data_IF_818434853622
#
_entry.id   IF_818434853622
#
_cell.length_a   1.000
_cell.length_b   1.000
_cell.length_c   1.000
_cell.angle_alpha   90.00
_cell.angle_beta   90.00
_cell.angle_gamma   90.00
#
_symmetry.space_group_name_H-M   'P 1'
#
loop_
_entity.id
_entity.type
_entity.pdbx_description
1 polymer ?
#
# COMPACT_ATOMS: atom_id res chain seq x y z
N UNK A 1 -9.88 30.45 -18.42
CA UNK A 1 -9.23 29.35 -19.29
C UNK A 1 -9.84 28.57 -18.62
N UNK A 2 -9.56 27.48 -19.47
CA UNK A 2 -9.88 26.19 -18.64
C UNK A 2 -8.70 25.32 -18.46
N UNK A 3 -8.34 24.24 -17.64
CA UNK A 3 -7.34 23.38 -17.34
C UNK A 3 -8.02 22.12 -17.57
N UNK A 4 -7.68 21.32 -18.88
CA UNK A 4 -7.91 20.15 -18.93
C UNK A 4 -6.45 18.83 -18.55
N UNK A 5 -7.42 18.35 -17.51
CA UNK A 5 -6.51 17.10 -16.68
C UNK A 5 -6.41 15.83 -17.68
N UNK A 6 -5.56 15.46 -18.22
CA UNK A 6 -5.08 14.61 -19.12
C UNK A 6 -4.86 13.31 -18.69
N UNK A 7 -4.75 12.09 -19.24
CA UNK A 7 -3.90 10.61 -18.91
C UNK A 7 -2.43 10.59 -19.44
N UNK A 8 -1.96 9.97 -18.78
CA UNK A 8 -0.72 9.10 -19.49
C UNK A 8 -0.38 8.98 -21.03
N UNK A 9 -1.61 8.88 -21.27
CA UNK A 9 -2.02 8.53 -22.59
C UNK A 9 -2.49 9.74 -23.53
N UNK A 10 -2.48 10.70 -22.80
CA UNK A 10 -3.30 12.09 -23.87
C UNK A 10 -4.65 12.13 -23.59
N UNK A 11 -5.25 11.31 -23.10
CA UNK A 11 -6.68 11.27 -22.85
C UNK A 11 -6.93 12.30 -21.88
N UNK A 12 -8.70 13.06 -22.42
CA UNK A 12 -9.14 13.74 -21.27
C UNK A 12 -9.91 13.34 -20.73
N UNK A 13 -9.40 13.82 -19.35
CA UNK A 13 -9.97 13.60 -18.20
C UNK A 13 -11.10 14.07 -17.58
N UNK A 14 -10.60 15.23 -17.58
CA UNK A 14 -11.28 16.61 -16.45
C UNK A 14 -11.37 17.78 -17.82
N UNK A 15 -11.58 18.70 -17.55
CA UNK A 15 -12.00 20.07 -17.97
C UNK A 15 -12.71 21.03 -17.08
N UNK A 16 -11.68 21.53 -16.36
CA UNK A 16 -11.82 22.54 -14.97
C UNK A 16 -12.25 23.89 -15.75
N UNK A 17 -13.66 24.66 -15.86
CA UNK A 17 -14.07 25.64 -16.22
C UNK A 17 -13.73 26.72 -15.25
N UNK A 18 -13.60 26.40 -14.01
CA UNK A 18 -13.28 27.45 -12.83
C UNK A 18 -11.93 27.90 -12.70
N UNK A 19 -11.22 26.95 -12.81
CA UNK A 19 -9.81 26.95 -12.58
C UNK A 19 -8.50 28.22 -12.82
N UNK A 20 -8.73 28.41 -13.81
CA UNK A 20 -7.83 29.74 -14.49
C UNK A 20 -6.94 28.52 -15.03
N UNK A 21 -5.46 28.95 -14.77
CA UNK A 21 -4.29 28.52 -15.32
C UNK A 21 -3.90 27.68 -13.91
N UNK A 22 -4.44 27.16 -13.13
CA UNK A 22 -4.21 26.29 -11.84
C UNK A 22 -4.53 25.06 -11.60
N UNK A 23 -3.23 23.75 -11.80
CA UNK A 23 -3.49 22.99 -11.95
C UNK A 23 -3.94 22.05 -10.72
N UNK A 24 -3.83 22.81 -9.50
CA UNK A 24 -4.50 22.51 -8.28
C UNK A 24 -5.05 22.81 -8.27
N UNK A 25 -6.18 23.56 -8.69
CA UNK A 25 -7.54 24.38 -8.29
C UNK A 25 -8.62 23.00 -9.44
N UNK A 26 -7.97 22.82 -10.64
CA UNK A 26 -8.27 21.82 -11.57
C UNK A 26 -8.48 20.81 -11.18
N UNK A 27 -7.63 20.12 -10.18
CA UNK A 27 -7.66 18.75 -9.40
C UNK A 27 -8.50 18.48 -8.14
N UNK A 28 -8.50 19.81 -7.86
CA UNK A 28 -9.60 19.92 -6.74
C UNK A 28 -10.84 20.21 -7.05
N UNK A 29 -11.20 20.80 -8.33
CA UNK A 29 -12.63 20.81 -8.47
C UNK A 29 -13.13 19.39 -9.25
N UNK A 30 -11.98 18.33 -9.81
CA UNK A 30 -12.82 17.05 -10.52
C UNK A 30 -12.62 16.52 -9.31
N UNK A 31 -12.09 16.56 -8.61
CA UNK A 31 -12.00 15.54 -6.71
C UNK A 31 -13.50 15.80 -6.10
N UNK A 32 -13.76 17.62 -6.16
CA UNK A 32 -15.05 17.51 -5.65
C UNK A 32 -16.40 17.07 -6.49
N UNK A 33 -15.95 17.01 -8.00
CA UNK A 33 -17.07 16.58 -9.02
C UNK A 33 -17.08 15.01 -9.18
N UNK A 34 -15.67 14.13 -8.32
CA UNK A 34 -15.71 12.75 -7.96
C UNK A 34 -15.45 12.27 -9.69
N UNK A 35 -14.84 12.78 -10.25
CA UNK A 35 -14.00 12.79 -11.62
C UNK A 35 -13.00 11.43 -11.47
N UNK A 36 -13.24 10.60 -12.40
CA UNK A 36 -12.08 9.35 -12.43
C UNK A 36 -10.62 9.86 -12.59
N UNK A 37 -9.64 10.12 -11.65
CA UNK A 37 -8.09 10.68 -12.23
C UNK A 37 -7.37 9.75 -12.37
N UNK A 38 -8.06 7.87 -12.71
CA UNK A 38 -6.96 7.17 -12.54
C UNK A 38 -6.00 7.32 -14.01
N UNK A 39 -5.01 6.64 -13.71
CA UNK A 39 -3.93 7.65 -15.03
C UNK A 39 -3.67 8.72 -15.13
N UNK A 40 -4.25 9.94 -14.42
CA UNK A 40 -3.69 11.11 -14.67
C UNK A 40 -1.96 11.32 -14.48
N UNK A 41 -2.08 12.12 -15.18
CA UNK A 41 -0.45 13.01 -15.53
C UNK A 41 -0.87 14.03 -15.07
N UNK A 42 0.04 13.97 -13.70
CA UNK A 42 0.27 15.37 -12.71
C UNK A 42 1.75 15.31 -11.76
N UNK A 43 2.70 14.57 -12.86
CA UNK A 43 3.92 14.97 -12.84
C UNK A 43 4.48 16.47 -12.70
N UNK A 44 5.23 16.32 -11.64
CA UNK A 44 5.66 18.00 -11.43
C UNK A 44 4.25 18.96 -10.93
N UNK A 45 3.35 18.39 -10.55
CA UNK A 45 2.21 19.42 -10.15
C UNK A 45 2.68 20.47 -8.98
N UNK A 46 1.92 21.08 -8.54
CA UNK A 46 1.92 21.78 -7.83
C UNK A 46 0.78 21.40 -7.14
N UNK A 47 0.70 20.84 -6.11
CA UNK A 47 -0.66 20.40 -5.13
C UNK A 47 -0.41 20.68 -3.95
N UNK A 48 0.49 21.89 -3.31
CA UNK A 48 0.36 21.74 -1.94
C UNK A 48 -0.75 22.17 -1.27
N UNK A 49 -1.09 22.01 -0.25
CA UNK A 49 -2.19 21.60 0.42
C UNK A 49 -3.68 21.78 -0.06
N UNK A 50 -3.40 20.60 -1.46
CA UNK A 50 -5.25 20.58 -2.05
C UNK A 50 -5.51 19.02 -1.00
N UNK A 51 -6.85 19.36 -1.25
CA UNK A 51 -8.28 18.42 -0.72
C UNK A 51 -8.32 17.51 -1.69
N UNK A 52 -7.70 16.16 -1.45
CA UNK A 52 -7.60 15.13 -2.55
C UNK A 52 -8.49 13.65 -1.65
N UNK A 53 -9.19 14.36 -0.62
CA UNK A 53 -9.45 12.97 0.11
C UNK A 53 -10.80 12.33 -1.01
N UNK A 54 -10.72 10.63 -0.39
CA UNK A 54 -11.21 10.01 -1.50
C UNK A 54 -11.14 10.08 -2.80
N UNK A 55 -9.97 10.92 -3.50
CA UNK A 55 -9.90 10.67 -5.04
C UNK A 55 -9.67 9.13 -5.48
N UNK A 56 -10.25 8.87 -6.66
CA UNK A 56 -9.65 8.03 -7.06
C UNK A 56 -8.24 8.40 -8.25
N UNK A 57 -6.91 7.86 -7.76
CA UNK A 57 -5.53 8.39 -8.54
C UNK A 57 -4.78 7.15 -8.89
N UNK A 58 -5.79 6.03 -9.00
CA UNK A 58 -4.83 4.64 -9.08
C UNK A 58 -3.94 4.96 -10.60
N UNK A 59 -2.78 4.30 -10.68
CA UNK A 59 -2.12 4.83 -11.61
C UNK A 59 -1.50 5.96 -12.08
N UNK A 60 -1.81 7.47 -11.23
CA UNK A 60 -1.60 8.47 -12.30
C UNK A 60 -0.17 8.44 -11.93
N UNK A 61 0.29 9.30 -12.59
CA UNK A 61 2.11 9.75 -12.55
C UNK A 61 1.83 11.00 -11.64
N UNK A 62 2.61 10.91 -10.56
CA UNK A 62 2.62 11.97 -9.36
C UNK A 62 3.96 12.47 -8.99
N UNK A 63 4.92 11.66 -10.28
CA UNK A 63 6.46 11.80 -9.60
C UNK A 63 6.69 13.54 -9.65
N UNK A 64 7.48 13.21 -8.83
CA UNK A 64 7.75 15.20 -8.64
C UNK A 64 7.43 15.98 -7.80
N UNK A 65 5.76 15.25 -7.79
CA UNK A 65 4.90 16.41 -7.65
C UNK A 65 5.04 17.33 -6.14
N UNK A 66 5.02 18.24 -5.77
CA UNK A 66 4.61 18.47 -4.44
C UNK A 66 2.90 18.66 -3.74
N UNK A 67 3.32 17.97 -2.72
CA UNK A 67 1.79 17.31 -2.27
C UNK A 67 1.94 17.77 -0.86
N UNK A 68 2.90 18.54 -0.98
CA UNK A 68 3.25 19.04 0.99
C UNK A 68 2.20 19.38 1.74
N UNK A 69 1.54 19.07 2.86
CA UNK A 69 0.40 19.22 3.20
C UNK A 69 -1.45 19.26 2.73
N UNK A 70 -0.70 18.61 2.05
CA UNK A 70 -2.36 17.73 1.09
C UNK A 70 -3.02 16.84 1.56
N UNK A 71 -4.39 16.95 1.71
CA UNK A 71 -5.36 16.14 2.01
C UNK A 71 -5.78 14.65 1.25
N UNK A 72 -4.95 13.59 1.41
CA UNK A 72 -4.83 12.52 0.83
C UNK A 72 -5.83 11.40 1.11
N UNK A 73 -6.53 12.08 2.69
CA UNK A 73 -7.20 10.57 3.48
C UNK A 73 -8.50 9.59 2.43
N UNK A 74 -8.01 8.70 2.64
CA UNK A 74 -8.96 7.83 1.74
C UNK A 74 -8.83 8.15 0.35
N UNK A 75 -7.77 8.38 -0.46
CA UNK A 75 -7.72 8.11 -1.49
C UNK A 75 -7.19 6.77 -2.28
N UNK A 76 -7.71 6.22 -3.41
CA UNK A 76 -6.93 5.46 -4.32
C UNK A 76 -5.83 6.18 -4.75
N UNK A 77 -4.62 5.36 -4.08
CA UNK A 77 -3.04 5.62 -5.57
C UNK A 77 -2.87 4.59 -5.24
N UNK A 78 -3.28 3.32 -5.48
CA UNK A 78 -2.69 2.17 -5.71
C UNK A 78 -2.25 2.36 -7.31
N UNK A 79 -1.05 1.80 -7.23
CA UNK A 79 -0.08 1.73 -8.38
C UNK A 79 0.11 3.10 -8.75
N UNK A 80 0.51 4.33 -8.19
CA UNK A 80 0.67 6.05 -8.32
C UNK A 80 2.19 5.78 -8.77
N UNK A 81 2.37 6.58 -9.50
CA UNK A 81 4.11 6.76 -9.45
C UNK A 81 4.15 8.43 -8.66
N UNK A 82 4.62 7.61 -7.20
CA UNK A 82 5.23 9.07 -6.81
C UNK A 82 6.84 9.00 -6.08
N UNK A 83 7.64 8.79 -7.36
CA UNK A 83 8.61 8.76 -7.61
C UNK A 83 8.97 10.23 -7.56
N UNK A 84 10.45 10.48 -6.15
CA UNK A 84 10.30 12.13 -5.73
C UNK A 84 9.71 13.01 -5.25
N UNK A 85 8.15 12.85 -5.38
CA UNK A 85 7.11 13.27 -4.60
C UNK A 85 7.33 14.06 -3.20
N UNK A 86 6.78 15.52 -3.69
CA UNK A 86 7.35 16.21 -1.81
C UNK A 86 5.57 15.52 -1.02
N UNK A 87 5.93 14.62 0.08
CA UNK A 87 4.76 14.54 0.83
C UNK A 87 5.21 14.84 2.58
N UNK A 88 5.71 16.08 2.32
CA UNK A 88 5.72 16.82 3.79
C UNK A 88 4.35 16.94 4.13
N UNK A 89 4.09 16.66 5.68
CA UNK A 89 2.96 16.66 6.29
C UNK A 89 1.58 16.41 5.38
N UNK A 90 1.75 15.91 4.93
CA UNK A 90 0.40 15.19 3.84
C UNK A 90 -0.43 14.00 4.78
N UNK A 91 -1.76 14.52 4.47
CA UNK A 91 -2.58 12.67 5.26
C UNK A 91 -2.82 12.02 4.01
N UNK A 92 -2.27 11.25 4.34
CA UNK A 92 -2.54 9.86 3.91
C UNK A 92 -3.38 8.83 4.49
N UNK A 93 -3.96 9.09 5.54
CA UNK A 93 -4.69 8.30 6.45
C UNK A 93 -5.52 7.29 5.57
N UNK A 94 -6.16 6.03 5.84
CA UNK A 94 -6.38 5.10 5.21
C UNK A 94 -6.34 5.31 3.64
N UNK A 95 -5.52 5.52 2.98
CA UNK A 95 -5.55 5.90 1.33
C UNK A 95 -4.90 4.53 0.81
N UNK A 96 -4.84 3.79 -0.22
CA UNK A 96 -4.48 2.84 -0.93
C UNK A 96 -3.18 2.81 -1.57
N UNK A 97 -2.36 3.05 -1.22
CA UNK A 97 -0.98 2.78 -1.96
C UNK A 97 -0.15 1.31 -2.38
N UNK A 98 -1.27 0.65 -2.58
CA UNK A 98 -0.61 -0.51 -2.62
C UNK A 98 -0.03 -0.73 -4.27
N UNK A 99 1.10 -1.02 -4.04
CA UNK A 99 1.90 -0.92 -5.32
C UNK A 99 2.40 0.18 -5.92
N UNK A 100 2.25 1.30 -5.07
CA UNK A 100 2.83 2.78 -5.82
C UNK A 100 4.51 3.10 -5.41
N UNK A 101 4.61 3.86 -6.34
CA UNK A 101 6.28 3.80 -6.65
C UNK A 101 6.48 5.11 -5.52
N UNK A 102 6.83 4.85 -4.17
CA UNK A 102 7.46 6.25 -3.24
C UNK A 102 8.97 6.04 -3.09
N UNK A 103 9.56 5.62 -4.23
CA UNK A 103 11.17 5.89 -4.06
C UNK A 103 11.75 7.18 -4.38
N UNK A 104 12.17 7.90 -3.54
CA UNK A 104 13.05 9.28 -3.13
C UNK A 104 11.78 10.41 -3.01
N UNK A 105 10.86 10.13 -2.62
CA UNK A 105 10.14 10.75 -2.38
C UNK A 105 10.12 11.23 -0.81
N UNK A 106 10.17 12.55 -0.67
CA UNK A 106 10.65 13.33 0.70
C UNK A 106 9.02 12.59 1.81
N UNK A 107 10.01 12.75 3.37
CA UNK A 107 8.86 12.52 4.36
C UNK A 107 7.68 11.84 3.92
N UNK A 108 7.76 10.85 3.43
CA UNK A 108 6.81 10.01 3.08
C UNK A 108 6.78 9.19 4.41
N UNK A 109 7.71 8.27 5.44
CA UNK A 109 7.57 7.76 6.36
C UNK A 109 6.92 8.57 7.31
N UNK A 110 6.72 9.79 7.58
CA UNK A 110 5.57 10.47 8.79
C UNK A 110 4.19 10.28 8.27
N UNK A 111 3.96 10.34 7.13
CA UNK A 111 2.71 11.15 6.34
C UNK A 111 2.22 9.43 6.16
N UNK A 112 3.27 8.23 6.14
CA UNK A 112 2.64 6.85 5.70
C UNK A 112 2.63 6.06 7.51
N UNK A 113 3.06 6.88 8.49
CA UNK A 113 3.32 5.86 9.80
C UNK A 113 1.37 6.08 10.23
N UNK A 114 0.37 6.81 9.40
CA UNK A 114 -0.88 7.06 9.15
C UNK A 114 -1.37 5.53 8.53
N UNK A 115 -0.63 5.08 8.11
CA UNK A 115 -1.37 3.97 6.52
C UNK A 115 -0.70 2.81 7.59
N UNK A 116 -0.01 2.69 8.55
CA UNK A 116 0.52 1.25 9.05
C UNK A 116 -1.10 0.40 9.00
N UNK A 117 -0.55 -0.61 9.10
CA UNK A 117 -1.89 -1.78 9.26
C UNK A 117 -1.24 -2.63 10.27
N UNK A 118 0.36 -2.68 10.15
CA UNK A 118 0.84 -3.81 11.36
C UNK A 118 0.57 -3.10 13.24
N UNK A 119 -0.26 -3.48 13.83
CA UNK A 119 -0.44 -3.40 15.16
C UNK A 119 0.95 -3.17 15.72
N UNK A 120 1.04 -2.70 16.85
CA UNK A 120 2.04 -2.78 18.63
C UNK A 120 1.80 -4.10 18.93
N UNK A 121 2.70 -4.23 19.73
CA UNK A 121 2.63 -5.92 20.77
C UNK A 121 2.59 -6.90 19.47
N UNK A 122 2.42 -7.90 20.18
CA UNK A 122 2.49 -9.54 19.65
C UNK A 122 1.31 -9.46 18.51
N UNK A 123 1.09 -9.83 17.51
CA UNK A 123 0.44 -9.94 16.36
C UNK A 123 -0.34 -11.44 15.77
N UNK A 124 -1.28 -11.45 15.37
CA UNK A 124 -2.09 -12.79 14.73
C UNK A 124 -2.29 -12.47 13.79
N UNK A 125 -1.41 -13.07 12.55
CA UNK A 125 -1.27 -13.43 11.14
C UNK A 125 -1.45 -14.19 10.75
N UNK A 126 -2.49 -14.36 9.39
CA UNK A 126 -2.60 -14.94 8.32
C UNK A 126 -2.17 -15.47 7.17
N UNK A 127 -1.40 -16.58 6.65
CA UNK A 127 -0.90 -16.44 5.30
C UNK A 127 -1.65 -17.95 4.65
N UNK A 128 -1.61 -17.61 3.32
CA UNK A 128 -2.31 -18.61 2.45
C UNK A 128 -1.02 -19.44 1.37
N UNK A 129 -0.89 -20.80 1.69
CA UNK A 129 -0.24 -21.79 1.12
C UNK A 129 -0.43 -22.41 -0.04
N UNK A 130 0.20 -23.55 -0.06
CA UNK A 130 -0.34 -24.50 -1.05
C UNK A 130 -1.24 -25.59 -1.10
N UNK A 131 -2.32 -25.76 -2.08
CA UNK A 131 -3.55 -26.17 -1.80
C UNK A 131 -4.39 -25.61 -0.68
N UNK A 132 -4.48 -24.12 -0.61
CA UNK A 132 -5.64 -23.49 -0.27
C UNK A 132 -5.11 -23.22 1.61
N UNK A 133 -4.40 -24.03 2.03
CA UNK A 133 -3.91 -24.18 3.59
C UNK A 133 -3.74 -22.65 4.28
N UNK A 134 -4.22 -22.56 5.42
CA UNK A 134 -4.14 -21.24 5.71
C UNK A 134 -3.06 -21.42 7.21
N UNK A 135 -2.35 -20.70 7.25
CA UNK A 135 -1.07 -20.83 8.05
C UNK A 135 -1.45 -19.48 8.96
N UNK A 136 -1.73 -19.77 10.71
CA UNK A 136 -1.69 -19.06 11.52
C UNK A 136 -0.59 -18.56 12.39
N UNK A 137 -0.24 -17.33 12.51
CA UNK A 137 0.70 -17.29 12.77
C UNK A 137 0.88 -16.05 13.88
N UNK A 138 1.60 -16.40 14.64
CA UNK A 138 2.21 -15.39 15.90
C UNK A 138 3.30 -15.03 15.65
N UNK A 139 3.39 -13.30 15.23
CA UNK A 139 4.16 -12.42 15.00
C UNK A 139 5.12 -11.53 16.62
N UNK A 140 5.92 -12.15 17.06
CA UNK A 140 6.14 -11.21 18.17
C UNK A 140 6.49 -9.84 18.30
N UNK A 141 6.72 -9.12 19.14
CA UNK A 141 6.79 -7.56 19.33
C UNK A 141 7.66 -7.42 19.10
N UNK A 142 9.01 -8.36 19.12
CA UNK A 142 10.25 -7.86 18.54
C UNK A 142 10.83 -8.26 17.37
N UNK A 143 10.37 -9.03 17.00
CA UNK A 143 10.39 -9.65 14.89
C UNK A 143 10.20 -8.16 14.73
N UNK A 144 11.37 -7.98 13.87
CA UNK A 144 10.80 -6.77 13.01
C UNK A 144 9.92 -7.01 11.83
N UNK A 145 9.17 -5.81 11.31
CA UNK A 145 8.53 -5.72 10.68
C UNK A 145 7.95 -5.06 9.65
N UNK A 146 7.51 -5.30 8.58
CA UNK A 146 7.21 -4.17 7.26
C UNK A 146 5.97 -4.27 6.35
N UNK A 147 5.60 -3.27 6.42
CA UNK A 147 4.41 -2.94 5.16
C UNK A 147 4.36 -1.36 4.90
N UNK A 148 3.97 -1.38 3.37
CA UNK A 148 4.32 -0.52 2.95
C UNK A 148 2.69 0.69 3.15
N UNK A 149 2.48 -0.29 1.63
CA UNK A 149 1.19 0.38 1.31
C UNK A 149 -0.01 -0.62 0.56
N UNK A 150 0.05 -1.71 1.41
CA UNK A 150 -1.07 -2.48 1.42
C UNK A 150 -1.68 -3.52 2.60
N UNK A 151 -2.35 -4.42 2.61
CA UNK A 151 -2.75 -4.92 3.56
C UNK A 151 -1.60 -6.37 4.16
N UNK A 152 -1.01 -6.37 3.33
CA UNK A 152 -0.12 -7.53 3.28
C UNK A 152 1.10 -7.02 3.99
N UNK A 153 1.77 -7.56 5.19
CA UNK A 153 2.56 -7.14 5.75
C UNK A 153 3.74 -8.42 5.86
N UNK A 154 4.70 -8.20 6.30
CA UNK A 154 6.36 -8.60 6.39
C UNK A 154 6.57 -8.90 7.54
N UNK A 155 7.39 -9.67 7.90
CA UNK A 155 7.87 -10.17 9.03
C UNK A 155 9.76 -10.67 9.27
N UNK A 156 10.21 -10.54 10.12
CA UNK A 156 11.49 -11.40 10.08
C UNK A 156 11.57 -12.85 10.54
N UNK A 157 10.48 -12.57 11.28
CA UNK A 157 10.21 -14.63 12.01
C UNK A 157 8.95 -14.60 12.70
N UNK A 158 8.62 -15.65 12.53
CA UNK A 158 6.64 -16.02 13.25
C UNK A 158 6.93 -17.03 14.04
N UNK A 159 5.59 -17.50 14.88
CA UNK A 159 5.43 -18.75 15.45
C UNK A 159 4.43 -19.26 14.75
N UNK A 160 4.29 -20.28 14.17
CA UNK A 160 2.81 -21.46 13.28
C UNK A 160 2.48 -21.20 14.93
N UNK A 161 0.87 -20.83 15.17
CA UNK A 161 0.17 -21.33 16.26
C UNK A 161 -0.72 -22.74 15.77
N UNK A 162 -1.27 -23.16 14.66
CA UNK A 162 -2.39 -23.32 14.04
C UNK A 162 -2.23 -23.39 12.10
N UNK A 163 -2.62 -24.80 11.70
CA UNK A 163 -2.42 -24.92 10.32
C UNK A 163 -3.58 -25.51 9.68
N UNK A 164 -4.38 -25.04 9.31
CA UNK A 164 -6.02 -25.13 8.32
C UNK A 164 -6.12 -26.03 6.88
N UNK A 165 -6.34 -26.98 6.63
CA UNK A 165 -6.80 -27.45 5.54
C UNK A 165 -8.52 -27.13 5.53
N UNK A 166 -9.39 -26.51 4.86
CA UNK A 166 -10.83 -26.05 4.87
C UNK A 166 -11.36 -25.90 6.72
N UNK A 167 -11.87 -27.11 6.66
CA UNK A 167 -11.90 -27.11 8.20
C UNK A 167 -11.27 -27.77 8.81
N UNK A 168 -10.55 -28.46 8.79
CA UNK A 168 -9.58 -29.90 9.38
C UNK A 168 -7.98 -28.93 10.01
N UNK A 169 -8.06 -28.99 11.00
CA UNK A 169 -6.29 -29.13 11.40
C UNK A 169 -5.48 -29.96 10.35
N UNK A 170 -4.07 -29.44 10.67
CA UNK A 170 -2.94 -30.42 9.50
C UNK A 170 -1.91 -29.65 10.50
N UNK A 171 -0.71 -30.30 10.48
CA UNK A 171 0.89 -30.33 11.13
C UNK A 171 1.44 -29.51 10.22
N UNK A 172 1.41 -29.48 8.90
CA UNK A 172 2.36 -28.68 7.89
C UNK A 172 1.63 -28.10 7.05
N UNK A 173 2.47 -27.08 5.97
CA UNK A 173 2.04 -26.29 5.18
C UNK A 173 3.65 -26.00 4.18
N UNK A 174 2.76 -25.83 2.84
CA UNK A 174 4.18 -25.35 2.23
C UNK A 174 3.86 -23.90 1.81
N UNK A 175 4.62 -23.37 1.35
CA UNK A 175 4.81 -21.66 0.95
C UNK A 175 4.69 -22.28 -0.59
N UNK A 176 3.77 -20.55 -0.75
CA UNK A 176 2.96 -20.85 -2.33
C UNK A 176 4.28 -20.49 -3.48
N UNK A 177 5.08 -19.44 -3.06
CA UNK A 177 6.40 -18.85 -3.66
C UNK A 177 7.45 -20.03 -3.56
N UNK A 178 8.12 -20.52 -2.39
CA UNK A 178 8.99 -21.37 -2.16
C UNK A 178 8.63 -22.56 -1.69
N UNK A 179 8.44 -23.66 -2.19
CA UNK A 179 7.94 -25.29 -1.60
C UNK A 179 9.02 -25.67 -1.23
N UNK A 180 10.20 -25.79 -0.77
CA UNK A 180 10.89 -26.15 0.34
C UNK A 180 10.82 -25.10 1.82
N UNK A 181 10.05 -24.25 1.56
CA UNK A 181 9.78 -23.44 2.84
C UNK A 181 8.55 -24.13 3.43
N UNK A 182 8.55 -24.61 4.35
CA UNK A 182 7.82 -25.68 5.20
C UNK A 182 7.51 -24.95 6.56
N UNK A 183 5.79 -24.52 7.11
CA UNK A 183 5.54 -24.64 7.86
C UNK A 183 4.93 -25.47 8.64
N UNK A 184 5.39 -25.52 10.18
CA UNK A 184 4.57 -26.60 10.93
C UNK A 184 4.55 -26.03 12.27
N UNK A 185 3.42 -26.72 12.92
CA UNK A 185 2.89 -26.21 14.21
C UNK A 185 3.73 -26.47 15.29
N UNK A 186 3.92 -25.41 16.03
CA UNK A 186 4.67 -25.73 17.38
C UNK A 186 6.37 -24.49 16.87
N UNK A 187 6.43 -24.61 15.91
CA UNK A 187 7.58 -24.24 15.16
C UNK A 187 8.08 -22.70 15.52
N UNK A 188 9.00 -21.65 15.50
CA UNK A 188 9.59 -21.03 14.88
C UNK A 188 9.94 -20.54 13.52
N UNK A 189 9.61 -20.15 12.64
CA UNK A 189 10.21 -20.06 10.95
C UNK A 189 10.90 -18.74 11.41
N UNK A 190 12.14 -18.81 10.28
CA UNK A 190 12.47 -17.61 9.97
C UNK A 190 12.84 -17.91 8.36
N UNK A 191 12.42 -16.81 7.46
CA UNK A 191 12.94 -16.74 5.74
C UNK A 191 14.46 -16.75 5.77
N UNK A 192 15.18 -16.66 4.41
CA UNK A 192 16.23 -17.11 4.75
C UNK A 192 17.02 -15.36 4.29
N UNK A 193 16.22 -14.50 4.32
CA UNK A 193 16.31 -12.92 4.34
C UNK A 193 15.20 -12.21 4.95
N UNK A 194 16.04 -11.05 5.39
CA UNK A 194 14.64 -10.18 6.12
C UNK A 194 14.92 -8.92 5.40
N UNK A 195 13.97 -7.99 4.55
CA UNK A 195 14.45 -6.64 3.85
C UNK A 195 13.67 -5.81 4.77
N UNK A 196 14.22 -4.88 5.21
CA UNK A 196 13.96 -3.74 6.16
C UNK A 196 13.57 -2.91 5.46
N UNK A 197 13.08 -2.53 3.91
CA UNK A 197 13.00 -1.72 3.21
C UNK A 197 11.42 -1.64 2.77
N UNK A 198 10.51 -1.41 3.92
CA UNK A 198 9.51 -1.54 3.33
C UNK A 198 8.39 -1.06 2.29
N UNK A 199 9.36 -0.36 1.04
CA UNK A 199 8.66 0.17 0.35
C UNK A 199 8.80 -0.84 -0.82
N UNK A 200 9.94 -2.02 -0.77
CA UNK A 200 10.08 -3.26 -1.33
C UNK A 200 8.65 -4.55 -1.16
N UNK A 201 7.94 -4.38 -1.61
CA UNK A 201 6.68 -5.11 -1.54
C UNK A 201 6.93 -6.93 -1.50
N UNK A 202 8.07 -7.34 -2.60
CA UNK A 202 8.09 -8.11 -2.86
C UNK A 202 9.30 -8.91 -2.17
N UNK A 203 9.75 -8.47 -1.41
CA UNK A 203 11.27 -8.52 -0.60
C UNK A 203 11.22 -9.68 0.04
N UNK A 204 12.56 -10.39 0.78
CA UNK A 204 12.59 -11.19 1.26
C UNK A 204 11.57 -11.16 2.94
N UNK A 205 11.29 -12.08 3.78
CA UNK A 205 10.17 -11.76 4.39
C UNK A 205 9.48 -12.85 4.82
N UNK A 206 8.67 -13.11 6.09
CA UNK A 206 7.19 -13.93 5.93
C UNK A 206 6.16 -13.05 5.91
N UNK A 207 5.39 -13.52 4.61
CA UNK A 207 4.38 -12.59 4.00
C UNK A 207 3.48 -12.90 4.78
N UNK A 208 2.22 -12.37 5.39
CA UNK A 208 1.29 -12.45 6.28
C UNK A 208 -0.15 -11.37 5.54
N UNK A 209 -1.45 -11.68 6.57
CA UNK A 209 -2.03 -11.01 6.25
C UNK A 209 -3.07 -11.05 7.92
N UNK A 210 -3.21 -9.45 8.52
CA UNK A 210 -3.98 -9.27 9.99
C UNK A 210 -5.08 -10.20 9.66
N UNK A 211 -6.00 -10.35 8.74
CA UNK A 211 -7.25 -11.03 9.22
C UNK A 211 -7.27 -12.40 8.12
N UNK A 212 -8.16 -13.54 8.41
CA UNK A 212 -7.83 -14.84 7.81
C UNK A 212 -8.65 -14.46 6.35
N UNK A 213 -9.86 -13.55 6.70
CA UNK A 213 -10.60 -13.51 4.99
C UNK A 213 -9.52 -13.01 4.30
N UNK A 214 -8.73 -11.67 4.62
CA UNK A 214 -7.66 -11.60 3.54
C UNK A 214 -6.33 -11.93 3.23
N UNK A 215 -6.36 -13.28 3.98
CA UNK A 215 -5.35 -14.54 3.57
C UNK A 215 -6.25 -15.43 2.69
N UNK A 216 -7.27 -15.47 2.79
CA UNK A 216 -8.25 -16.35 2.13
C UNK A 216 -8.51 -15.66 0.06
N UNK A 217 -8.22 -14.84 0.47
CA UNK A 217 -8.53 -13.93 -0.75
C UNK A 217 -8.04 -13.72 -2.10
N UNK A 218 -6.26 -13.67 -1.32
CA UNK A 218 -4.97 -13.71 -1.58
C UNK A 218 -4.65 -14.96 -2.61
#
# INVERSE_FOLDING_TARGET
>A
MSVTIKSIGGRDLYVAESAGDDVRAAVVEAVKARANLSGADLSRADLYGAYLSGANLSGADLSRADLSGANLSGADLSRANLYGANLSGADLSRADLYGANLYGANHAEASLAQTVVCPEGDIIGWKKCQGGRLVKLLIPSDAKRSNASGRKCRAEYAKVLAILDGNESVDEARSQHNPGFIYRVGEMVHPDAFDEDRWNECAPGIHYYITQAEAEAH
#
